data_IF_735528585378
#
_entry.id   IF_735528585378
#
_cell.length_a   1.000
_cell.length_b   1.000
_cell.length_c   1.000
_cell.angle_alpha   90.00
_cell.angle_beta   90.00
_cell.angle_gamma   90.00
#
_symmetry.space_group_name_H-M   'P 1'
#
loop_
_entity.id
_entity.type
_entity.pdbx_description
1 polymer ?
#
# COMPACT_ATOMS: atom_id res chain seq x y z
N UNK A 1 -18.50 -11.14 -6.40
CA UNK A 1 -19.43 -10.04 -5.26
C UNK A 1 -18.47 -9.15 -5.13
N UNK A 2 -18.97 -7.84 -5.22
CA UNK A 2 -17.89 -6.76 -4.82
C UNK A 2 -17.91 -7.11 -3.45
N UNK A 3 -16.74 -7.19 -2.85
CA UNK A 3 -16.48 -7.25 -0.83
C UNK A 3 -17.05 -5.89 -0.52
N UNK A 4 -17.87 -6.52 0.46
CA UNK A 4 -18.63 -5.89 2.30
C UNK A 4 -17.50 -5.17 2.55
N UNK A 5 -17.59 -3.24 1.85
CA UNK A 5 -16.76 -2.05 2.50
C UNK A 5 -17.33 -1.99 3.79
N UNK A 6 -16.71 -2.49 5.18
CA UNK A 6 -17.02 -2.03 6.58
C UNK A 6 -17.10 -0.50 6.57
N UNK A 7 -17.25 0.04 7.70
CA UNK A 7 -16.77 1.58 7.81
C UNK A 7 -15.81 2.03 8.53
N UNK A 8 -15.31 0.71 9.34
CA UNK A 8 -14.08 0.76 9.31
C UNK A 8 -12.93 1.02 8.45
N UNK A 9 -12.78 0.12 7.61
CA UNK A 9 -12.71 -0.19 5.93
C UNK A 9 -12.43 1.72 5.38
N UNK A 10 -13.57 2.25 5.32
CA UNK A 10 -13.63 3.82 4.54
C UNK A 10 -13.29 4.64 5.28
N UNK A 11 -12.97 4.81 6.91
CA UNK A 11 -12.17 5.46 7.79
C UNK A 11 -11.06 5.34 7.78
N UNK A 12 -10.82 4.57 7.80
CA UNK A 12 -8.91 4.12 7.20
C UNK A 12 -8.61 4.92 5.73
N UNK A 13 -9.30 4.63 4.99
CA UNK A 13 -8.93 4.49 3.67
C UNK A 13 -9.44 6.08 3.24
N UNK A 14 -9.92 6.79 4.09
CA UNK A 14 -10.27 8.22 4.21
C UNK A 14 -9.47 8.76 4.75
N UNK A 15 -8.57 8.50 5.86
CA UNK A 15 -7.15 9.37 6.33
C UNK A 15 -5.97 8.73 5.44
N UNK A 16 -5.73 7.75 4.99
CA UNK A 16 -4.98 7.46 4.20
C UNK A 16 -4.96 8.38 2.59
N UNK A 17 -6.37 8.74 2.24
CA UNK A 17 -6.39 9.88 1.22
C UNK A 17 -6.06 10.68 1.41
N UNK A 18 -6.59 11.09 2.44
CA UNK A 18 -5.86 12.36 2.60
C UNK A 18 -4.16 13.13 2.73
N UNK A 19 -3.53 11.90 2.86
CA UNK A 19 -2.24 11.82 3.03
C UNK A 19 -1.57 12.01 1.40
N UNK A 20 -2.73 11.45 0.40
CA UNK A 20 -2.19 10.96 -0.94
C UNK A 20 -2.51 12.64 -1.68
N UNK A 21 -0.96 13.43 -2.02
CA UNK A 21 -1.06 14.49 -3.17
C UNK A 21 -1.43 14.34 -4.45
N UNK A 22 -1.41 15.17 -5.22
CA UNK A 22 -1.70 15.42 -6.42
C UNK A 22 0.00 15.23 -7.65
N UNK A 23 0.20 14.16 -8.00
CA UNK A 23 1.28 13.89 -8.68
C UNK A 23 2.30 12.75 -7.98
N UNK A 24 1.63 12.30 -6.51
CA UNK A 24 2.25 11.18 -5.91
C UNK A 24 2.29 9.72 -6.82
N UNK A 25 3.36 9.37 -6.42
CA UNK A 25 3.88 7.66 -7.06
C UNK A 25 3.30 6.56 -6.18
N UNK A 26 2.17 6.09 -6.21
CA UNK A 26 1.73 4.93 -5.34
C UNK A 26 2.49 3.54 -5.42
N UNK A 27 2.51 2.68 -4.36
CA UNK A 27 2.36 1.62 -4.35
C UNK A 27 0.96 1.04 -3.25
N UNK A 28 0.66 0.43 -3.73
CA UNK A 28 -0.88 -0.36 -3.23
C UNK A 28 -0.84 -1.90 -2.71
N UNK A 29 -1.00 -2.20 -1.16
CA UNK A 29 -1.14 -3.91 -1.63
C UNK A 29 -2.84 -4.26 -1.75
N UNK A 30 -3.24 -5.03 -1.66
CA UNK A 30 -4.32 -6.05 -2.10
C UNK A 30 -5.37 -5.79 -0.74
N UNK A 31 -6.60 -5.64 -0.70
CA UNK A 31 -7.09 -6.03 0.02
C UNK A 31 -8.84 -4.86 0.15
N UNK A 32 -9.79 -4.84 0.90
CA UNK A 32 -10.85 -4.28 0.99
C UNK A 32 -10.24 -2.84 1.13
N UNK A 33 -9.59 -2.82 2.25
CA UNK A 33 -8.92 -1.06 2.45
C UNK A 33 -8.66 -0.42 1.29
N UNK A 34 -7.22 -0.74 0.37
CA UNK A 34 -6.45 -0.71 -0.22
C UNK A 34 -7.91 -0.27 -1.76
N UNK A 35 -8.32 -1.24 -2.08
CA UNK A 35 -9.68 -1.06 -2.99
C UNK A 35 -10.17 0.41 -2.77
N UNK A 36 -10.76 0.47 -1.48
CA UNK A 36 -11.66 1.56 -0.78
C UNK A 36 -10.66 2.93 -1.30
N UNK A 37 -8.92 2.80 -0.80
CA UNK A 37 -8.40 3.69 -1.16
C UNK A 37 -8.23 4.20 -2.28
N UNK A 38 -8.07 3.33 -3.27
CA UNK A 38 -8.31 3.46 -4.66
C UNK A 38 -9.68 4.21 -5.30
N UNK A 39 -10.91 4.37 -4.62
CA UNK A 39 -12.12 4.52 -5.00
C UNK A 39 -12.18 6.03 -4.42
N UNK A 40 -11.50 6.28 -3.21
CA UNK A 40 -11.29 7.81 -2.81
C UNK A 40 -10.77 8.77 -3.64
N UNK A 41 -9.93 8.33 -4.68
CA UNK A 41 -8.70 8.98 -5.10
C UNK A 41 -9.18 9.67 -6.54
N UNK A 42 -10.68 9.92 -6.45
CA UNK A 42 -11.08 10.18 -7.87
C UNK A 42 -11.16 11.71 -8.13
N UNK A 43 -10.58 12.32 -6.97
CA UNK A 43 -10.25 13.85 -7.20
C UNK A 43 -8.75 14.12 -7.38
N UNK A 44 -8.20 13.38 -7.83
CA UNK A 44 -6.63 13.82 -6.89
C UNK A 44 -6.39 13.74 -8.69
N UNK A 45 -5.09 14.42 -9.10
CA UNK A 45 -4.17 14.12 -10.44
C UNK A 45 -3.57 13.84 -10.73
N UNK A 46 -2.82 13.37 -12.07
CA UNK A 46 -1.04 13.21 -12.18
C UNK A 46 -0.82 12.37 -11.21
N UNK A 47 -1.40 10.97 -10.39
CA UNK A 47 -0.88 10.14 -9.91
C UNK A 47 -0.16 8.98 -10.71
N UNK A 48 0.88 8.48 -9.89
CA UNK A 48 1.55 7.63 -10.85
C UNK A 48 1.33 6.32 -9.95
N UNK A 49 1.81 4.99 -10.40
CA UNK A 49 1.78 4.01 -10.10
C UNK A 49 3.35 3.03 -10.13
N UNK A 50 4.05 2.83 -9.13
CA UNK A 50 5.28 1.44 -9.15
C UNK A 50 4.83 0.56 -7.88
N UNK A 51 4.17 -0.72 -8.22
CA UNK A 51 3.65 -1.45 -7.36
C UNK A 51 3.88 -2.63 -7.82
N UNK A 52 3.75 -3.47 -6.39
CA UNK A 52 4.31 -5.35 -6.45
C UNK A 52 2.94 -5.14 -8.08
N UNK A 53 1.58 -5.26 -7.32
CA UNK A 53 0.36 -6.16 -7.91
C UNK A 53 -0.20 -4.90 -8.91
N UNK A 54 -0.33 -4.49 -10.13
CA UNK A 54 -1.71 -4.28 -10.85
C UNK A 54 -3.03 -5.04 -10.58
N UNK A 55 -3.82 -4.06 -10.39
CA UNK A 55 -5.53 -3.99 -10.02
C UNK A 55 -6.24 -3.52 -10.84
N UNK A 56 -7.58 -3.80 -10.84
CA UNK A 56 -8.88 -3.39 -11.58
C UNK A 56 -9.19 -2.05 -11.00
N UNK A 57 -8.80 -1.83 -9.35
CA UNK A 57 -8.83 -0.41 -9.04
C UNK A 57 -8.00 0.73 -9.58
N UNK A 58 -6.40 0.23 -10.06
CA UNK A 58 -5.52 1.01 -10.64
C UNK A 58 -6.50 1.08 -12.03
N UNK A 59 -7.24 0.70 -12.86
CA UNK A 59 -7.50 0.72 -14.19
C UNK A 59 -8.89 2.04 -14.15
N UNK A 60 -9.45 1.47 -12.89
CA UNK A 60 -10.57 2.11 -13.04
C UNK A 60 -9.93 3.89 -12.92
N UNK A 61 -9.00 4.38 -12.03
CA UNK A 61 -8.88 5.91 -12.11
C UNK A 61 -7.83 6.02 -13.29
N UNK A 62 -7.37 5.11 -14.13
CA UNK A 62 -6.71 5.38 -15.19
C UNK A 62 -7.81 6.18 -16.38
N UNK A 63 -8.83 5.10 -16.33
CA UNK A 63 -9.99 5.19 -17.45
C UNK A 63 -10.81 7.15 -16.93
N UNK A 64 -10.68 7.30 -15.69
CA UNK A 64 -10.88 8.32 -15.01
C UNK A 64 -9.91 9.64 -15.53
N UNK A 65 -8.83 9.07 -16.22
CA UNK A 65 -7.94 10.20 -16.07
C UNK A 65 -6.99 10.52 -14.63
N UNK A 66 -7.28 10.03 -13.43
CA UNK A 66 -6.30 10.17 -12.25
C UNK A 66 -4.89 10.26 -12.23
N UNK A 67 -5.02 8.71 -12.72
CA UNK A 67 -4.16 7.90 -12.91
C UNK A 67 -3.10 8.65 -14.29
N UNK A 68 -2.01 8.50 -14.62
CA UNK A 68 -1.40 9.01 -15.86
C UNK A 68 0.06 8.63 -15.86
N UNK A 69 0.37 8.90 -14.92
CA UNK A 69 2.22 8.39 -14.51
C UNK A 69 2.50 9.85 -14.97
N UNK A 70 2.46 11.01 -15.52
CA UNK A 70 2.93 12.08 -15.80
C UNK A 70 4.37 12.54 -14.93
N UNK A 71 4.13 12.31 -13.46
CA UNK A 71 4.47 13.07 -12.93
C UNK A 71 5.80 12.05 -12.39
N UNK A 72 5.61 11.01 -12.53
CA UNK A 72 6.82 9.67 -12.37
C UNK A 72 8.50 9.97 -12.46
N UNK A 73 9.44 9.96 -11.32
CA UNK A 73 10.16 10.35 -11.48
C UNK A 73 10.96 9.17 -12.67
N UNK A 74 10.97 7.94 -12.51
CA UNK A 74 11.28 6.62 -12.95
C UNK A 74 10.08 6.71 -14.34
N UNK A 75 10.33 5.63 -15.48
CA UNK A 75 9.52 4.91 -15.62
C UNK A 75 7.92 6.16 -16.36
N UNK A 76 8.12 7.22 -16.36
CA UNK A 76 7.40 8.22 -17.09
C UNK A 76 6.55 7.58 -17.76
N UNK A 77 4.82 8.01 -17.42
CA UNK A 77 4.09 7.77 -18.63
C UNK A 77 3.62 6.41 -18.60
N UNK A 78 4.19 5.20 -17.26
CA UNK A 78 3.84 3.65 -17.29
C UNK A 78 3.66 3.43 -16.13
N UNK A 79 2.77 2.12 -16.30
CA UNK A 79 2.17 1.96 -14.87
C UNK A 79 3.20 0.54 -14.54
N UNK A 80 3.83 0.70 -13.63
CA UNK A 80 5.50 -0.07 -13.30
C UNK A 80 4.59 -1.50 -12.16
N UNK A 81 4.67 -2.75 -12.46
CA UNK A 81 4.36 -3.84 -11.57
C UNK A 81 4.87 -5.09 -12.26
N UNK A 82 5.02 -6.00 -11.17
CA UNK A 82 5.38 -6.97 -11.21
C UNK A 82 4.34 -8.47 -11.31
N UNK A 83 3.44 -8.46 -11.47
CA UNK A 83 2.03 -9.02 -10.70
C UNK A 83 1.00 -8.27 -11.68
N UNK A 84 -0.12 -8.99 -12.12
CA UNK A 84 -1.51 -8.13 -12.54
C UNK A 84 -2.82 -9.59 -11.77
N UNK A 85 -3.78 -8.62 -10.71
CA UNK A 85 -4.26 -9.15 -10.59
C UNK A 85 -6.08 -8.64 -10.68
N UNK A 86 -6.92 -9.38 -11.24
CA UNK A 86 -8.24 -8.38 -11.55
C UNK A 86 -8.88 -9.23 -12.39
N UNK A 87 -9.88 -8.63 -12.46
CA UNK A 87 -11.74 -9.17 -13.33
C UNK A 87 -10.57 -9.42 -15.00
N UNK A 88 -11.57 -9.79 -15.42
CA UNK A 88 -11.49 -10.01 -17.16
C UNK A 88 -11.80 -8.71 -17.50
N UNK A 89 -12.39 -7.87 -17.40
CA UNK A 89 -12.26 -6.59 -17.91
C UNK A 89 -10.88 -6.11 -17.55
N UNK A 90 -10.40 -6.37 -16.47
CA UNK A 90 -9.04 -5.96 -16.12
C UNK A 90 -8.05 -6.34 -17.21
N UNK A 91 -7.73 -7.58 -17.28
CA UNK A 91 -6.62 -8.45 -18.09
C UNK A 91 -7.32 -7.83 -20.01
N UNK A 92 -8.97 -7.89 -20.13
CA UNK A 92 -8.57 -6.86 -21.60
C UNK A 92 -8.19 -5.88 -22.23
N UNK A 93 -7.79 -5.00 -20.72
CA UNK A 93 -7.85 -3.75 -20.47
C UNK A 93 -6.22 -3.53 -20.87
N UNK A 94 -5.36 -4.52 -19.86
CA UNK A 94 -3.76 -4.96 -20.18
C UNK A 94 -3.30 -5.30 -21.30
N UNK A 95 -4.29 -5.99 -21.78
CA UNK A 95 -3.75 -6.76 -23.05
C UNK A 95 -3.17 -5.70 -23.95
N UNK A 96 -1.99 -5.92 -25.01
CA UNK A 96 -1.25 -5.18 -25.38
C UNK A 96 -1.75 -3.69 -25.43
N UNK A 97 -1.64 -3.06 -23.71
CA UNK A 97 -1.89 -1.79 -23.76
C UNK A 97 -0.14 -1.51 -23.18
N UNK A 98 0.61 -0.79 -24.03
CA UNK A 98 1.31 0.24 -24.56
C UNK A 98 1.90 0.77 -22.46
N UNK A 99 0.87 1.29 -21.96
CA UNK A 99 0.83 2.10 -20.82
C UNK A 99 1.24 1.21 -19.38
N UNK A 100 1.21 0.01 -19.64
CA UNK A 100 1.69 -1.13 -18.75
C UNK A 100 2.62 -1.51 -18.96
N UNK A 101 3.80 -1.66 -17.95
CA UNK A 101 5.32 -2.41 -17.88
C UNK A 101 5.59 -3.00 -16.91
N UNK A 102 5.62 -4.17 -17.49
CA UNK A 102 5.98 -5.58 -16.44
C UNK A 102 7.55 -5.86 -16.44
N UNK A 103 7.74 -5.33 -15.42
CA UNK A 103 8.96 -5.45 -14.52
C UNK A 103 9.56 -6.64 -14.03
N UNK A 104 10.74 -7.23 -13.90
CA UNK A 104 10.84 -8.42 -12.80
C UNK A 104 10.68 -7.97 -11.83
N UNK A 105 10.65 -8.81 -10.50
CA UNK A 105 10.58 -8.04 -8.91
C UNK A 105 11.71 -7.59 -8.40
N UNK A 106 12.93 -8.24 -8.94
CA UNK A 106 14.23 -7.38 -8.63
C UNK A 106 14.72 -6.43 -9.03
N UNK A 107 13.38 -5.57 -9.91
CA UNK A 107 13.61 -3.90 -10.38
C UNK A 107 12.64 -3.66 -9.37
N UNK A 108 11.35 -4.15 -9.43
CA UNK A 108 9.80 -3.57 -8.69
C UNK A 108 9.72 -3.17 -7.03
N UNK A 109 11.12 -4.13 -6.72
CA UNK A 109 11.02 -4.41 -5.13
C UNK A 109 12.13 -3.96 -5.04
N UNK A 110 12.64 -3.77 -5.60
CA UNK A 110 14.12 -2.82 -4.82
C UNK A 110 14.28 -1.60 -4.25
N UNK A 111 14.24 -1.91 -3.22
CA UNK A 111 14.31 -0.41 -2.35
C UNK A 111 15.27 0.56 -2.71
N UNK A 112 16.70 0.40 -3.87
CA UNK A 112 17.54 1.36 -4.94
C UNK A 112 16.51 1.93 -5.92
N UNK A 113 15.78 1.45 -6.13
CA UNK A 113 15.15 1.73 -7.30
C UNK A 113 13.95 2.83 -6.88
N UNK A 114 13.18 1.87 -5.76
CA UNK A 114 11.81 2.51 -5.34
C UNK A 114 12.32 3.72 -4.63
N UNK A 115 13.63 4.48 -4.24
CA UNK A 115 13.61 5.51 -3.28
C UNK A 115 13.75 7.00 -4.41
N UNK A 116 14.19 6.07 -5.63
CA UNK A 116 14.40 7.22 -6.93
C UNK A 116 12.81 7.69 -7.24
N UNK A 117 11.71 6.97 -6.90
CA UNK A 117 10.83 7.16 -7.21
C UNK A 117 10.33 8.76 -6.43
N UNK A 118 10.39 9.86 -6.53
CA UNK A 118 9.52 11.09 -6.00
C UNK A 118 8.23 11.26 -5.21
N UNK A 119 8.04 11.43 -3.95
CA UNK A 119 6.78 11.64 -3.61
C UNK A 119 6.26 10.02 -4.02
N UNK A 120 7.09 8.71 -3.28
CA UNK A 120 6.53 7.39 -3.09
C UNK A 120 5.44 7.38 -1.89
N UNK A 121 4.56 6.99 -2.18
CA UNK A 121 3.49 6.61 -1.20
C UNK A 121 3.67 4.98 -1.15
N UNK A 122 4.23 4.31 -0.02
CA UNK A 122 3.65 2.93 -0.21
C UNK A 122 2.40 2.53 1.23
N UNK A 123 1.53 1.85 0.30
CA UNK A 123 0.22 1.51 1.27
C UNK A 123 0.09 0.01 1.83
N UNK A 124 0.49 -0.44 3.15
CA UNK A 124 0.53 -1.91 3.23
C UNK A 124 -0.32 -2.10 4.62
N UNK A 125 -0.56 -3.32 4.57
CA UNK A 125 -1.49 -3.79 6.02
C UNK A 125 -0.20 -4.03 6.90
N UNK A 126 -0.78 -4.61 8.18
CA UNK A 126 -0.13 -5.15 9.47
C UNK A 126 -1.21 -5.86 10.44
N UNK A 127 -0.63 -6.92 10.53
CA UNK A 127 -1.64 -7.63 11.60
C UNK A 127 -1.69 -6.91 13.31
N UNK A 128 -0.46 -6.62 13.35
CA UNK A 128 -0.53 -5.71 14.93
C UNK A 128 0.96 -5.00 14.80
N UNK A 129 1.00 -3.76 15.31
CA UNK A 129 1.97 -3.61 15.79
C UNK A 129 1.87 -3.19 17.54
N UNK A 130 3.45 -3.04 17.57
CA UNK A 130 3.54 -2.27 19.26
C UNK A 130 4.33 -0.88 19.26
N UNK A 131 3.97 -0.34 20.15
CA UNK A 131 4.23 0.72 20.84
C UNK A 131 6.12 1.32 20.90
N UNK A 132 6.69 0.21 20.18
CA UNK A 132 8.02 0.54 19.66
C UNK A 132 7.83 0.85 17.84
N UNK A 133 6.58 0.19 17.77
CA UNK A 133 7.04 0.99 15.98
C UNK A 133 7.43 -0.18 15.15
N UNK A 134 6.87 -1.39 16.05
CA UNK A 134 7.57 -2.58 15.67
C UNK A 134 5.87 -3.58 14.69
N UNK A 135 6.45 -4.20 13.55
CA UNK A 135 5.01 -4.28 13.41
C UNK A 135 5.20 -6.15 12.77
N UNK A 136 4.49 -6.35 13.13
CA UNK A 136 3.70 -7.98 12.55
C UNK A 136 2.72 -7.94 11.26
N UNK A 137 3.41 -8.37 10.26
CA UNK A 137 2.10 -8.59 9.11
C UNK A 137 2.35 -10.04 8.39
N UNK A 138 2.76 -10.90 9.07
CA UNK A 138 2.93 -12.65 8.80
C UNK A 138 2.38 -13.39 9.44
N UNK A 139 2.49 -13.48 10.86
CA UNK A 139 2.34 -14.57 11.67
C UNK A 139 0.53 -13.90 12.63
N UNK A 140 -0.18 -14.67 12.72
CA UNK A 140 -1.40 -14.90 13.78
C UNK A 140 -1.09 -16.52 15.03
N UNK A 141 -1.38 -15.98 15.84
CA UNK A 141 -1.19 -16.98 17.20
C UNK A 141 0.09 -17.33 17.08
N UNK A 142 1.16 -17.01 16.59
CA UNK A 142 2.52 -17.85 16.78
C UNK A 142 2.46 -18.94 15.49
N UNK A 143 1.51 -18.39 14.15
CA UNK A 143 1.56 -19.36 13.69
C UNK A 143 1.68 -18.58 12.18
N UNK A 144 2.32 -18.86 11.07
CA UNK A 144 2.58 -18.12 9.48
C UNK A 144 1.58 -18.26 9.03
N UNK A 145 0.89 -16.95 9.10
CA UNK A 145 0.07 -17.10 8.06
C UNK A 145 0.52 -16.76 6.48
N UNK A 146 1.38 -15.85 6.21
CA UNK A 146 1.35 -15.35 4.58
C UNK A 146 3.10 -15.42 4.63
N UNK A 147 3.61 -15.26 3.81
CA UNK A 147 4.99 -14.63 3.43
C UNK A 147 5.23 -13.49 3.24
N UNK A 148 6.55 -13.01 3.65
CA UNK A 148 6.14 -11.50 4.06
C UNK A 148 6.30 -10.42 2.63
N UNK A 149 6.05 -10.89 1.41
CA UNK A 149 5.97 -10.22 0.29
C UNK A 149 7.05 -8.84 -0.26
N UNK A 150 6.77 -8.09 -1.18
CA UNK A 150 7.45 -6.47 -1.10
C UNK A 150 7.09 -5.82 0.01
N UNK A 151 6.41 -6.17 1.09
CA UNK A 151 6.34 -4.80 1.76
C UNK A 151 7.18 -3.91 2.38
N UNK A 152 8.19 -4.54 3.07
CA UNK A 152 9.37 -3.97 3.67
C UNK A 152 10.17 -3.08 2.91
N UNK A 153 10.39 -4.02 1.36
CA UNK A 153 11.09 -3.40 0.47
C UNK A 153 10.82 -2.18 -0.29
N UNK A 154 9.29 -1.91 -0.19
CA UNK A 154 7.91 -0.70 -0.63
C UNK A 154 8.18 0.42 0.70
N UNK A 155 8.65 -0.14 2.04
CA UNK A 155 8.52 0.77 3.30
C UNK A 155 9.44 1.42 3.26
N UNK A 156 10.64 0.66 3.19
CA UNK A 156 12.24 1.01 3.13
C UNK A 156 11.94 2.17 2.11
N UNK A 157 12.12 1.59 0.99
CA UNK A 157 12.02 2.56 -0.31
C UNK A 157 11.10 3.68 -0.37
N UNK A 158 10.24 3.50 0.10
CA UNK A 158 9.40 5.42 0.27
C UNK A 158 9.81 6.16 1.30
N UNK A 159 10.39 5.40 2.29
CA UNK A 159 11.53 6.27 3.50
C UNK A 159 12.42 6.49 2.85
N UNK A 160 13.19 6.39 2.45
CA UNK A 160 14.32 6.44 1.73
C UNK A 160 13.92 8.00 0.36
N UNK A 161 13.06 7.85 -0.03
CA UNK A 161 12.45 8.95 -1.42
C UNK A 161 12.29 10.25 -0.76
N UNK A 162 12.78 11.22 -1.77
CA UNK A 162 12.21 12.43 -1.77
C UNK A 162 10.62 12.54 -1.29
N UNK A 163 9.83 13.54 -0.23
CA UNK A 163 8.39 13.57 -0.58
C UNK A 163 8.06 12.15 0.02
N UNK A 164 8.66 10.73 0.27
CA UNK A 164 8.44 9.61 0.26
C UNK A 164 7.46 9.58 1.72
N UNK A 165 6.18 8.59 1.41
CA UNK A 165 5.53 7.99 2.81
C UNK A 165 5.41 7.09 2.95
N UNK A 166 5.69 6.18 3.92
CA UNK A 166 5.67 4.77 4.27
C UNK A 166 4.49 4.78 5.46
N UNK A 167 3.72 4.06 4.35
CA UNK A 167 2.17 3.51 5.43
C UNK A 167 1.29 2.09 5.95
N UNK A 168 1.70 2.18 7.44
CA UNK A 168 1.38 0.54 7.61
C UNK A 168 -0.29 0.90 8.14
N UNK A 169 -0.90 0.62 7.79
CA UNK A 169 -2.47 0.38 8.04
C UNK A 169 -3.31 -0.99 8.47
N UNK A 170 -4.39 -0.70 9.46
CA UNK A 170 -5.06 -1.77 10.16
C UNK A 170 -6.10 -1.39 10.81
N UNK A 171 -7.48 -2.24 11.13
CA UNK A 171 -8.41 -2.23 11.96
C UNK A 171 -7.81 -1.86 13.23
N UNK A 172 -7.73 -0.97 14.62
CA UNK A 172 -7.41 -0.97 15.60
C UNK A 172 -7.53 -2.17 16.79
N UNK A 173 -8.88 -3.04 16.10
CA UNK A 173 -9.20 -4.36 16.64
C UNK A 173 -9.43 -5.48 15.87
N UNK A 174 -9.22 -6.23 16.31
CA UNK A 174 -9.94 -7.66 15.58
C UNK A 174 -10.79 -8.69 16.40
N UNK A 175 -11.08 -9.59 15.99
CA UNK A 175 -12.00 -10.71 16.77
C UNK A 175 -13.49 -9.70 17.57
N UNK A 176 -14.14 -8.85 16.61
CA UNK A 176 -15.32 -8.09 16.87
C UNK A 176 -15.19 -7.19 17.83
N UNK A 177 -13.91 -6.17 18.07
CA UNK A 177 -13.23 -5.44 19.12
C UNK A 177 -12.44 -6.14 20.26
N UNK A 178 -12.77 -7.60 20.49
CA UNK A 178 -11.96 -8.13 21.77
C UNK A 178 -10.60 -8.04 21.94
N UNK A 179 -9.91 -7.82 20.61
CA UNK A 179 -8.46 -8.13 20.59
C UNK A 179 -7.88 -6.62 19.77
N UNK A 180 -6.73 -6.39 21.38
CA UNK A 180 -6.35 -4.81 20.20
C UNK A 180 -5.41 -5.42 19.44
N UNK A 181 -5.02 -4.50 18.14
CA UNK A 181 -3.94 -4.82 17.00
C UNK A 181 -2.88 -3.65 17.43
N UNK A 182 -3.04 -2.80 18.36
CA UNK A 182 -2.27 -1.74 18.72
C UNK A 182 -2.02 -2.65 20.33
N UNK A 183 -0.32 -3.01 20.39
CA UNK A 183 -0.31 -3.73 21.54
C UNK A 183 0.94 -3.15 22.18
N UNK A 184 1.23 -3.68 23.35
CA UNK A 184 2.26 -2.61 23.99
C UNK A 184 3.33 -3.07 23.87
N UNK A 185 4.16 -4.62 23.10
CA UNK A 185 4.88 -5.05 22.49
C UNK A 185 4.56 -6.40 22.10
N UNK A 186 5.02 -6.67 20.70
CA UNK A 186 4.73 -8.31 20.14
C UNK A 186 4.86 -9.17 20.89
N UNK A 187 3.91 -10.22 20.70
CA UNK A 187 3.68 -11.42 21.56
C UNK A 187 5.33 -12.35 21.64
N UNK A 188 5.58 -12.71 22.63
CA UNK A 188 7.02 -13.73 22.20
C UNK A 188 6.71 -15.03 20.91
N UNK A 189 7.72 -14.82 20.37
CA UNK A 189 8.00 -15.66 19.42
C UNK A 189 7.22 -14.80 17.86
N UNK A 190 6.71 -14.05 18.15
CA UNK A 190 5.98 -12.85 17.04
C UNK A 190 7.50 -12.81 16.54
N UNK A 191 7.31 -12.60 14.74
CA UNK A 191 8.27 -12.04 14.20
C UNK A 191 7.85 -10.43 13.59
N UNK A 192 8.71 -9.61 13.36
CA UNK A 192 9.22 -8.59 13.12
C UNK A 192 9.12 -8.45 11.79
N UNK A 193 8.14 -7.78 10.93
CA UNK A 193 7.75 -7.84 9.54
C UNK A 193 8.33 -6.71 9.25
N UNK A 194 8.32 -5.59 10.10
CA UNK A 194 8.37 -4.07 9.10
C UNK A 194 9.62 -3.25 10.61
N UNK A 195 10.71 -3.09 10.90
CA UNK A 195 11.24 -2.40 12.14
C UNK A 195 10.72 -0.94 12.11
N UNK A 196 10.23 -0.51 12.69
CA UNK A 196 10.34 0.94 13.66
C UNK A 196 10.97 2.21 12.77
N UNK A 197 12.41 1.73 11.74
CA UNK A 197 12.66 2.57 10.83
C UNK A 197 11.89 2.52 9.17
N UNK A 198 10.99 1.41 9.25
CA UNK A 198 10.89 1.46 7.94
C UNK A 198 9.65 1.94 7.77
N UNK A 199 8.35 2.54 8.92
CA UNK A 199 6.90 2.93 9.36
C UNK A 199 7.55 4.53 9.08
N UNK A 200 6.52 5.34 8.64
CA UNK A 200 6.78 6.48 9.01
C UNK A 200 5.08 7.31 9.47
N UNK A 201 4.23 6.49 8.73
CA UNK A 201 2.84 6.39 9.48
C UNK A 201 1.91 5.35 9.69
N UNK A 202 1.59 5.22 10.96
CA UNK A 202 0.15 4.53 11.22
C UNK A 202 -0.89 4.79 10.89
N UNK A 203 -1.86 4.04 10.65
CA UNK A 203 -3.48 4.24 9.88
C UNK A 203 -4.07 3.45 10.56
N UNK A 204 -5.11 3.62 11.31
CA UNK A 204 -6.19 3.36 11.43
C UNK A 204 -7.94 4.13 11.77
N UNK A 205 -9.07 3.33 11.76
CA UNK A 205 -10.35 4.20 11.63
C UNK A 205 -10.31 5.34 12.91
N UNK A 206 -9.32 5.26 13.74
CA UNK A 206 -9.48 6.83 14.31
C UNK A 206 -8.56 8.09 14.04
N UNK A 207 -7.44 7.61 13.18
CA UNK A 207 -6.90 8.83 12.51
C UNK A 207 -5.07 8.24 12.09
N UNK A 208 -4.63 9.16 12.21
CA UNK A 208 -2.79 8.94 11.73
C UNK A 208 -2.43 9.26 12.67
N UNK A 209 -1.20 8.29 13.03
CA UNK A 209 -0.46 8.38 14.22
C UNK A 209 0.95 8.64 13.02
N UNK A 210 1.69 10.02 13.44
CA UNK A 210 3.19 10.20 13.01
C UNK A 210 3.58 10.14 13.98
N UNK A 211 5.22 8.75 13.52
CA UNK A 211 6.11 8.24 13.65
C UNK A 211 7.35 9.13 13.41
N UNK A 212 7.73 10.21 12.63
CA UNK A 212 8.60 10.50 12.21
C UNK A 212 8.88 11.57 12.39
#
# INVERSE_FOLDING_TARGET
EAAHVSETDKAIAGHIASLVNDGDTLQIGVGSVPDTVLSMLTGHKHLGIHTELGSTGIMKLMQKGVIDNSMKTLDRGKVVCTLMGGTKEFYKFVDHNDDFLMRRSSYVLNPAVICQQKNMVAMNSAIEIDLLGQANSEMIAGKQFSGVGGQVDFLRGAMMAEGGKSILCMPSTASKGTKSRIVAQLPAGAVVTASRYDVMYVVTEYGVADLW
#
